data_IF_339509321822
#
_entry.id   IF_339509321822
#
_cell.length_a   1.000
_cell.length_b   1.000
_cell.length_c   1.000
_cell.angle_alpha   90.00
_cell.angle_beta   90.00
_cell.angle_gamma   90.00
#
_symmetry.space_group_name_H-M   'P 1'
#
loop_
_entity.id
_entity.type
_entity.pdbx_description
1 polymer ?
#
# COMPACT_ATOMS: atom_id res chain seq x y z
N UNK A 1 -33.59 67.72 40.69
CA UNK A 1 -34.13 67.94 42.16
C UNK A 1 -32.90 66.27 41.94
N UNK A 2 -31.91 66.19 42.66
CA UNK A 2 -31.35 65.36 43.12
C UNK A 2 -31.24 63.51 43.19
N UNK A 3 -30.34 62.73 42.59
CA UNK A 3 -29.21 62.59 43.22
C UNK A 3 -28.70 61.35 42.32
N UNK A 4 -27.44 61.24 42.62
CA UNK A 4 -26.20 59.95 42.62
C UNK A 4 -26.86 58.96 43.49
N UNK A 5 -26.60 57.41 43.14
CA UNK A 5 -26.01 56.01 43.67
C UNK A 5 -25.34 55.33 42.69
N UNK A 6 -24.29 54.82 43.35
CA UNK A 6 -23.74 54.17 42.90
C UNK A 6 -23.79 52.69 44.04
N UNK A 7 -23.66 51.54 43.34
CA UNK A 7 -23.16 50.34 43.80
C UNK A 7 -22.49 49.75 42.82
N UNK A 8 -21.17 48.62 43.30
CA UNK A 8 -20.60 47.93 43.03
C UNK A 8 -20.34 46.67 42.15
N UNK A 9 -19.59 46.65 41.31
CA UNK A 9 -18.43 45.40 40.73
C UNK A 9 -19.65 43.64 40.59
N UNK A 10 -19.26 43.17 39.76
CA UNK A 10 -18.62 41.85 39.79
C UNK A 10 -18.32 41.50 38.22
N UNK A 11 -16.79 41.49 38.08
CA UNK A 11 -16.35 40.79 37.12
C UNK A 11 -16.46 39.28 37.36
N UNK A 12 -17.07 38.96 35.45
CA UNK A 12 -17.04 37.80 35.50
C UNK A 12 -16.15 37.38 33.98
N UNK A 13 -15.51 36.40 34.28
CA UNK A 13 -13.75 36.22 33.52
C UNK A 13 -14.23 35.96 32.12
N UNK A 14 -13.27 36.36 31.62
CA UNK A 14 -13.15 36.22 29.69
C UNK A 14 -12.85 34.35 29.69
N UNK A 15 -13.84 34.11 28.89
CA UNK A 15 -13.85 32.56 27.88
C UNK A 15 -13.17 33.13 26.72
N UNK A 16 -12.13 33.41 26.34
CA UNK A 16 -11.08 33.45 25.09
C UNK A 16 -11.46 31.83 24.19
N UNK A 17 -12.20 31.69 23.45
CA UNK A 17 -12.51 30.65 23.07
C UNK A 17 -11.01 29.80 22.54
N UNK A 18 -10.25 28.84 22.71
CA UNK A 18 -9.26 28.27 22.82
C UNK A 18 -9.51 27.40 21.68
N UNK A 19 -9.43 27.78 20.53
CA UNK A 19 -9.27 27.15 18.94
C UNK A 19 -8.15 26.13 19.48
N UNK A 20 -8.33 24.70 20.12
CA UNK A 20 -7.92 23.52 20.32
C UNK A 20 -7.60 22.79 19.10
N UNK A 21 -6.37 23.42 18.03
CA UNK A 21 -6.00 22.79 17.33
C UNK A 21 -5.35 21.45 17.92
N UNK A 22 -5.93 20.46 18.14
CA UNK A 22 -5.84 19.32 18.17
C UNK A 22 -4.95 18.72 17.05
N UNK A 23 -3.12 19.39 17.46
CA UNK A 23 -2.01 18.30 16.40
C UNK A 23 -2.53 16.70 16.79
N UNK A 24 -3.36 15.91 15.61
CA UNK A 24 -3.26 14.40 15.98
C UNK A 24 -1.64 14.48 15.36
N UNK A 25 -1.10 13.79 16.68
CA UNK A 25 0.05 13.54 16.43
C UNK A 25 -0.15 12.12 15.45
N UNK A 26 0.81 12.21 14.30
CA UNK A 26 0.62 11.15 12.95
C UNK A 26 1.22 9.67 13.67
N UNK A 27 0.84 8.96 14.74
CA UNK A 27 1.79 8.04 14.64
C UNK A 27 2.24 7.52 13.23
N UNK A 28 3.50 6.57 13.63
CA UNK A 28 3.56 5.61 12.35
C UNK A 28 2.60 4.55 12.26
N UNK A 29 2.21 4.34 10.25
CA UNK A 29 1.65 3.28 10.02
C UNK A 29 1.19 1.69 10.27
N UNK A 30 0.84 1.38 10.93
CA UNK A 30 1.09 -0.30 11.54
C UNK A 30 1.88 -1.11 10.24
N UNK A 31 2.34 -2.27 10.28
CA UNK A 31 3.01 -3.04 9.03
C UNK A 31 1.67 -3.50 8.19
N UNK A 32 0.50 -3.68 8.69
CA UNK A 32 -1.06 -4.22 8.36
C UNK A 32 -1.06 -3.29 7.40
N UNK A 33 -1.14 -1.42 7.79
CA UNK A 33 -1.87 -0.64 6.88
C UNK A 33 -0.45 -0.32 5.94
N UNK A 34 0.37 -0.41 6.27
CA UNK A 34 1.67 -0.56 5.14
C UNK A 34 1.43 -1.51 3.87
N UNK A 35 1.13 -3.05 4.21
CA UNK A 35 0.77 -3.95 3.19
C UNK A 35 -0.41 -3.70 2.60
N UNK A 36 -1.62 -3.33 3.32
CA UNK A 36 -2.64 -3.07 2.92
C UNK A 36 -2.46 -1.61 1.41
N UNK A 37 -1.92 -0.61 1.89
CA UNK A 37 -2.12 0.85 0.72
C UNK A 37 -0.95 0.17 0.12
N UNK A 38 0.47 -0.21 0.25
CA UNK A 38 1.38 -0.91 -1.20
C UNK A 38 0.25 -1.52 -1.92
N UNK A 39 -0.29 -2.22 -1.88
CA UNK A 39 -1.05 -3.44 -2.32
C UNK A 39 -2.07 -2.46 -3.23
N UNK A 40 -2.54 -1.45 -2.63
CA UNK A 40 -3.51 -0.75 -3.38
C UNK A 40 -3.30 0.74 -3.56
N UNK A 41 -2.39 1.08 -3.70
CA UNK A 41 -1.56 2.17 -4.23
C UNK A 41 -1.19 1.95 -5.49
N UNK A 42 -0.39 0.82 -5.93
CA UNK A 42 0.14 0.25 -7.01
C UNK A 42 -0.44 -0.51 -8.25
N UNK A 43 -0.35 -0.17 -9.18
CA UNK A 43 -0.49 -1.30 -10.60
C UNK A 43 -0.29 -2.78 -10.57
N UNK A 44 1.08 -2.67 -9.97
CA UNK A 44 2.09 -3.91 -9.92
C UNK A 44 2.45 -3.96 -8.45
N UNK A 45 2.75 -5.22 -7.89
CA UNK A 45 3.19 -5.01 -6.62
C UNK A 45 3.92 -6.26 -6.07
N UNK A 46 5.24 -6.47 -6.09
CA UNK A 46 5.86 -7.17 -5.64
C UNK A 46 6.35 -7.98 -4.65
N UNK A 47 5.74 -8.35 -3.41
CA UNK A 47 6.99 -8.44 -1.95
C UNK A 47 8.30 -9.72 -2.38
N UNK A 48 9.00 -9.27 -2.28
CA UNK A 48 10.41 -10.46 -2.88
C UNK A 48 11.18 -10.33 -1.81
N UNK A 49 12.54 -11.29 -1.96
CA UNK A 49 13.47 -10.60 -1.36
C UNK A 49 15.20 -10.82 -2.52
N UNK A 50 15.61 -10.13 -2.32
CA UNK A 50 16.91 -9.42 -2.91
C UNK A 50 17.69 -10.71 -3.44
N UNK A 51 17.89 -11.78 -2.93
CA UNK A 51 18.41 -12.98 -3.11
C UNK A 51 17.87 -14.04 -3.84
N UNK A 52 16.32 -13.75 -4.33
CA UNK A 52 15.69 -14.92 -4.10
C UNK A 52 15.52 -15.07 -6.21
N UNK A 53 15.48 -16.12 -6.34
CA UNK A 53 15.64 -16.66 -7.85
C UNK A 53 14.17 -16.52 -8.14
N UNK A 54 13.53 -17.27 -7.82
CA UNK A 54 11.89 -16.67 -8.03
C UNK A 54 11.14 -15.64 -8.22
N UNK A 55 12.20 -14.85 -7.55
CA UNK A 55 11.38 -13.28 -7.30
C UNK A 55 12.38 -12.65 -8.32
N UNK A 56 13.48 -12.77 -8.58
CA UNK A 56 14.16 -12.33 -10.08
C UNK A 56 13.35 -12.46 -11.25
N UNK A 57 12.87 -14.10 -11.73
CA UNK A 57 12.30 -14.16 -12.18
C UNK A 57 10.69 -13.61 -12.66
N UNK A 58 9.72 -13.35 -11.38
CA UNK A 58 9.00 -12.95 -11.62
C UNK A 58 8.87 -11.34 -12.07
N UNK A 59 10.15 -10.29 -11.09
CA UNK A 59 10.44 -9.44 -11.82
C UNK A 59 11.06 -8.85 -13.51
N UNK A 60 11.52 -10.42 -14.00
CA UNK A 60 11.84 -10.16 -15.11
C UNK A 60 10.48 -9.92 -16.35
N UNK A 61 9.79 -10.79 -16.02
CA UNK A 61 8.44 -10.59 -16.66
C UNK A 61 7.82 -9.37 -16.23
N UNK A 62 7.25 -8.90 -15.86
CA UNK A 62 7.53 -7.10 -15.28
C UNK A 62 8.11 -6.30 -16.57
N UNK A 63 9.74 -6.37 -16.45
CA UNK A 63 10.62 -6.05 -17.36
C UNK A 63 10.19 -6.01 -18.55
N UNK A 64 9.99 -7.32 -19.14
CA UNK A 64 9.71 -7.81 -20.15
C UNK A 64 8.48 -7.24 -20.95
N UNK A 65 7.71 -6.65 -20.32
CA UNK A 65 6.37 -6.27 -20.48
C UNK A 65 6.29 -4.44 -20.33
N UNK A 66 7.81 -4.26 -20.06
CA UNK A 66 8.06 -2.64 -19.89
C UNK A 66 6.97 -1.71 -18.53
N UNK A 67 6.45 -2.60 -17.80
CA UNK A 67 5.81 -2.21 -16.40
C UNK A 67 6.46 -2.03 -15.34
N UNK A 68 6.43 -1.02 -14.79
CA UNK A 68 7.18 -0.49 -13.38
C UNK A 68 6.32 -1.48 -12.32
N UNK A 69 7.36 -2.07 -11.74
CA UNK A 69 6.64 -3.09 -10.49
C UNK A 69 7.55 -2.09 -9.12
N UNK A 70 6.14 -2.07 -7.82
CA UNK A 70 6.73 -1.52 -6.82
C UNK A 70 7.18 -3.14 -6.05
N UNK A 71 8.16 -2.86 -6.27
CA UNK A 71 9.17 -4.12 -5.56
C UNK A 71 9.66 -3.75 -4.06
N UNK A 72 9.38 -4.84 -3.20
CA UNK A 72 9.21 -4.41 -1.37
C UNK A 72 10.09 -5.58 -1.41
N UNK A 73 11.70 -5.76 -0.63
CA UNK A 73 12.64 -6.53 -0.27
C UNK A 73 12.55 -6.36 1.62
N UNK A 74 11.67 -7.76 1.38
CA UNK A 74 11.67 -8.27 2.77
C UNK A 74 12.84 -8.73 3.29
N UNK A 75 13.66 -8.93 3.03
CA UNK A 75 14.90 -9.15 3.90
C UNK A 75 16.04 -8.17 4.41
N UNK A 76 15.54 -6.90 3.23
CA UNK A 76 16.24 -5.75 3.22
C UNK A 76 15.19 -4.83 4.29
N UNK A 77 14.64 -5.48 5.28
CA UNK A 77 13.47 -4.84 5.94
C UNK A 77 13.22 -5.23 7.77
N UNK A 78 13.28 -4.20 8.75
CA UNK A 78 13.34 -4.97 9.91
C UNK A 78 12.14 -5.83 10.58
N UNK A 79 11.05 -5.53 9.57
CA UNK A 79 9.63 -5.88 9.56
C UNK A 79 9.18 -6.65 8.66
N UNK A 80 10.44 -7.45 7.97
CA UNK A 80 9.67 -8.06 6.66
C UNK A 80 9.20 -9.32 7.28
N UNK A 81 9.35 -10.10 8.16
CA UNK A 81 8.83 -10.89 8.73
C UNK A 81 7.46 -11.01 8.91
N UNK A 82 7.34 -9.79 9.67
CA UNK A 82 5.43 -9.25 9.94
C UNK A 82 5.14 -9.14 8.56
N UNK A 83 5.65 -8.57 7.49
CA UNK A 83 4.98 -8.39 6.61
C UNK A 83 4.47 -9.86 5.77
N UNK A 84 5.57 -10.59 6.07
CA UNK A 84 5.26 -12.38 5.50
C UNK A 84 4.03 -12.56 6.57
N UNK A 85 3.55 -12.10 7.78
CA UNK A 85 2.84 -12.98 8.98
C UNK A 85 0.97 -12.67 7.73
N UNK A 86 1.60 -11.07 7.76
CA UNK A 86 0.22 -10.12 6.93
C UNK A 86 -0.18 -11.47 5.93
N UNK A 87 0.90 -11.62 4.88
CA UNK A 87 0.46 -11.66 3.67
C UNK A 87 -0.03 -13.10 3.62
N UNK A 88 0.40 -13.92 4.68
CA UNK A 88 -0.02 -15.37 5.36
C UNK A 88 -1.22 -15.19 5.49
N UNK A 89 -1.93 -14.24 6.57
CA UNK A 89 -3.41 -14.07 6.86
C UNK A 89 -4.26 -13.44 5.39
N UNK A 90 -3.63 -12.74 4.33
CA UNK A 90 -4.14 -12.38 3.32
C UNK A 90 -4.57 -13.31 2.69
N UNK A 91 -3.40 -13.88 1.90
CA UNK A 91 -3.34 -14.92 0.64
C UNK A 91 -3.35 -15.99 1.17
N UNK A 92 -2.85 -16.88 2.06
CA UNK A 92 -2.77 -17.97 2.74
C UNK A 92 -0.94 -18.66 2.33
N UNK A 93 -0.36 -17.32 2.40
CA UNK A 93 1.20 -18.29 2.04
C UNK A 93 2.21 -17.05 2.32
N UNK A 94 3.08 -17.33 3.39
CA UNK A 94 3.96 -16.49 3.47
C UNK A 94 5.53 -16.95 2.30
N UNK A 95 5.18 -17.42 1.44
CA UNK A 95 6.50 -17.89 0.52
C UNK A 95 6.56 -16.49 -0.08
N UNK A 96 8.13 -15.95 -0.96
CA UNK A 96 8.24 -15.15 -1.53
C UNK A 96 8.55 -15.92 -3.50
N UNK A 97 8.07 -15.10 -4.24
CA UNK A 97 7.60 -13.43 -4.33
C UNK A 97 5.95 -13.82 -4.30
N UNK A 98 5.47 -12.64 -3.62
CA UNK A 98 4.06 -12.73 -3.95
C UNK A 98 3.57 -11.45 -4.54
N UNK A 99 2.58 -11.60 -5.69
CA UNK A 99 2.36 -10.88 -6.82
C UNK A 99 1.10 -10.14 -6.45
N UNK A 100 0.25 -8.77 -6.44
CA UNK A 100 -0.53 -8.00 -6.69
C UNK A 100 -0.42 -7.34 -8.33
N UNK A 101 -1.60 -7.69 -8.86
CA UNK A 101 -2.35 -6.83 -10.02
C UNK A 101 -3.20 -6.06 -9.74
N UNK A 102 -3.25 -4.38 -9.73
CA UNK A 102 -4.63 -3.45 -9.28
C UNK A 102 -5.03 -4.49 -8.27
N UNK A 103 -4.38 -4.34 -7.03
CA UNK A 103 -4.93 -4.46 -5.44
C UNK A 103 -5.30 -6.08 -5.42
N UNK A 104 -5.37 -7.02 -6.73
CA UNK A 104 -5.93 -7.98 -6.37
C UNK A 104 -4.82 -9.24 -6.33
N UNK A 105 -4.50 -10.66 -5.47
CA UNK A 105 -3.45 -11.36 -5.47
C UNK A 105 -3.46 -11.70 -7.24
N UNK A 106 -2.33 -12.04 -7.45
CA UNK A 106 -1.83 -13.10 -8.96
C UNK A 106 -1.22 -14.39 -8.39
N UNK A 107 -0.47 -14.34 -7.65
CA UNK A 107 -0.01 -15.66 -7.33
C UNK A 107 1.99 -15.16 -6.76
N UNK A 108 2.52 -16.28 -7.24
CA UNK A 108 3.89 -16.53 -7.02
C UNK A 108 4.64 -16.71 -8.42
N UNK A 109 6.26 -16.84 -8.18
CA UNK A 109 6.69 -17.06 -9.32
C UNK A 109 6.26 -17.66 -10.50
N UNK A 110 5.68 -18.92 -10.24
CA UNK A 110 5.22 -19.49 -11.12
C UNK A 110 3.85 -19.34 -11.89
N UNK A 111 2.75 -18.81 -10.62
CA UNK A 111 1.31 -17.82 -11.54
C UNK A 111 1.85 -17.01 -12.08
N UNK A 112 2.87 -16.07 -12.06
CA UNK A 112 3.58 -14.69 -13.00
C UNK A 112 3.63 -14.96 -14.39
N UNK A 113 4.58 -16.35 -14.64
CA UNK A 113 4.82 -16.65 -15.55
C UNK A 113 3.98 -17.25 -16.49
N UNK A 114 3.20 -18.28 -15.72
CA UNK A 114 2.01 -19.00 -16.35
C UNK A 114 0.78 -17.49 -17.13
N UNK A 115 0.60 -16.53 -16.08
CA UNK A 115 -0.28 -15.60 -16.87
C UNK A 115 0.62 -14.40 -17.93
N UNK A 116 1.68 -14.86 -17.91
CA UNK A 116 2.40 -13.91 -19.13
C UNK A 116 1.95 -14.75 -20.40
N UNK A 117 2.32 -15.93 -19.98
CA UNK A 117 2.45 -16.66 -21.51
C UNK A 117 1.43 -17.19 -22.10
N UNK A 118 0.23 -16.89 -21.05
CA UNK A 118 -1.47 -17.26 -21.29
C UNK A 118 -1.79 -15.83 -22.10
N UNK A 119 -0.92 -14.86 -21.98
CA UNK A 119 -1.55 -13.58 -22.38
C UNK A 119 -2.67 -13.27 -21.10
N UNK A 120 -3.04 -13.59 -20.20
CA UNK A 120 -3.70 -13.44 -18.94
C UNK A 120 -3.03 -11.66 -18.34
N UNK A 121 -2.34 -11.89 -18.17
CA UNK A 121 -1.20 -10.84 -18.07
C UNK A 121 -1.11 -9.44 -18.49
N UNK A 122 -1.25 -9.61 -19.55
CA UNK A 122 -1.43 -8.48 -20.81
C UNK A 122 -2.98 -7.78 -20.46
N UNK A 123 -3.77 -8.45 -20.50
CA UNK A 123 -5.26 -8.41 -20.23
C UNK A 123 -5.20 -7.78 -18.97
N UNK A 124 -4.77 -7.98 -17.73
CA UNK A 124 -4.96 -7.37 -16.71
C UNK A 124 -4.39 -6.52 -16.58
N UNK A 125 -3.35 -5.81 -17.37
CA UNK A 125 -2.50 -4.56 -17.17
C UNK A 125 -3.45 -3.79 -18.09
N UNK A 126 -4.01 -4.13 -19.08
CA UNK A 126 -4.78 -3.33 -20.15
C UNK A 126 -3.62 -3.12 -21.53
N UNK A 127 -2.66 -4.10 -20.99
CA UNK A 127 -1.88 -4.03 -22.64
C UNK A 127 -2.46 -4.81 -23.86
N UNK A 128 -2.69 -3.65 -24.84
CA UNK A 128 -2.95 -4.17 -26.01
C UNK A 128 -2.07 -5.52 -26.67
N UNK A 129 -2.19 -6.99 -27.16
CA UNK A 129 -1.84 -7.67 -27.45
C UNK A 129 -2.12 -7.85 -28.72
N UNK A 130 -1.70 -7.19 -29.79
CA UNK A 130 -1.66 -7.29 -31.46
C UNK A 130 -2.31 -8.90 -31.58
N UNK A 131 -3.25 -9.11 -31.77
CA UNK A 131 -3.81 -10.59 -32.16
C UNK A 131 -2.83 -11.36 -32.93
N UNK A 132 -2.57 -12.30 -33.03
CA UNK A 132 -2.36 -13.37 -34.15
C UNK A 132 -3.26 -13.57 -34.61
N UNK A 133 -3.96 -13.46 -35.39
CA UNK A 133 -4.81 -13.82 -36.24
C UNK A 133 -4.28 -13.55 -37.72
N UNK A 134 -3.22 -14.65 -38.02
CA UNK A 134 -3.12 -14.48 -39.49
C UNK A 134 -2.00 -15.81 -39.24
N UNK A 135 -2.08 -17.20 -38.94
CA UNK A 135 -0.99 -17.96 -40.06
C UNK A 135 -1.96 -19.12 -40.31
#
# INVERSE_FOLDING_TARGET
MAASARFTAAMVVLALGTSLFHCTEASAPSVGEFVHTTINSHTVVIFSKSYCPYCRRAKSVFKELNQDAHVVELDERDDGSKIQDILNNIVGRRTVPQVFINGKHLGGSDDTVEAYESGRLAKLLGIETKGHDDL
#
